data_IF_068968355018
#
_entry.id   IF_068968355018
#
_cell.length_a   1.000
_cell.length_b   1.000
_cell.length_c   1.000
_cell.angle_alpha   90.00
_cell.angle_beta   90.00
_cell.angle_gamma   90.00
#
_symmetry.space_group_name_H-M   'P 1'
#
loop_
_entity.id
_entity.type
_entity.pdbx_description
1 polymer ?
#
# COMPACT_ATOMS: atom_id res chain seq x y z
N UNK A 1 -11.21 -67.21 -33.59
CA UNK A 1 -11.83 -66.32 -32.78
C UNK A 1 -11.30 -65.31 -32.66
N UNK A 2 -11.67 -64.78 -33.07
CA UNK A 2 -10.96 -63.19 -32.82
C UNK A 2 -11.96 -62.32 -31.90
N UNK A 3 -11.21 -61.82 -30.87
CA UNK A 3 -11.01 -60.53 -30.49
C UNK A 3 -11.89 -59.52 -30.74
N UNK A 4 -13.31 -59.37 -30.40
CA UNK A 4 -14.34 -58.75 -30.13
C UNK A 4 -13.15 -57.68 -28.57
N UNK A 5 -12.30 -57.17 -28.59
CA UNK A 5 -12.08 -56.22 -27.19
C UNK A 5 -13.00 -55.28 -27.67
N UNK A 6 -14.00 -54.92 -27.18
CA UNK A 6 -14.52 -53.88 -26.17
C UNK A 6 -14.34 -52.29 -26.41
N UNK A 7 -14.68 -52.15 -27.95
CA UNK A 7 -15.14 -50.76 -28.28
C UNK A 7 -15.96 -49.61 -27.55
N UNK A 8 -17.05 -50.77 -26.95
CA UNK A 8 -18.11 -50.09 -25.82
C UNK A 8 -17.10 -49.54 -24.67
N UNK A 9 -16.57 -50.48 -23.99
CA UNK A 9 -14.86 -49.72 -22.63
C UNK A 9 -14.36 -48.49 -22.78
N UNK A 10 -13.76 -48.80 -24.11
CA UNK A 10 -13.01 -47.51 -24.58
C UNK A 10 -13.66 -46.16 -24.70
N UNK A 11 -15.15 -46.21 -25.75
CA UNK A 11 -15.87 -44.88 -25.85
C UNK A 11 -16.45 -44.64 -24.43
N UNK A 12 -16.81 -45.43 -23.35
CA UNK A 12 -17.11 -44.60 -21.84
C UNK A 12 -16.10 -44.43 -21.02
N UNK A 13 -14.92 -44.81 -21.64
CA UNK A 13 -13.57 -44.52 -20.94
C UNK A 13 -13.15 -43.12 -21.27
N UNK A 14 -13.25 -43.16 -22.68
CA UNK A 14 -13.22 -41.64 -23.54
C UNK A 14 -13.77 -40.53 -23.19
N UNK A 15 -15.24 -41.03 -23.34
CA UNK A 15 -16.36 -40.10 -22.48
C UNK A 15 -16.18 -39.57 -20.97
N UNK A 16 -16.00 -40.93 -20.05
CA UNK A 16 -15.72 -40.38 -18.59
C UNK A 16 -14.29 -39.25 -18.75
N UNK A 17 -12.99 -39.53 -19.56
CA UNK A 17 -11.85 -39.04 -19.30
C UNK A 17 -11.95 -37.39 -19.59
N UNK A 18 -12.62 -37.27 -20.95
CA UNK A 18 -13.09 -35.82 -21.24
C UNK A 18 -13.76 -35.12 -20.52
N UNK A 19 -14.95 -35.65 -20.10
CA UNK A 19 -15.98 -35.34 -19.21
C UNK A 19 -15.25 -34.86 -18.07
N UNK A 20 -14.13 -35.46 -17.35
CA UNK A 20 -13.61 -34.92 -16.01
C UNK A 20 -12.17 -33.84 -17.18
N UNK A 21 -11.68 -33.87 -17.36
CA UNK A 21 -10.81 -33.05 -18.27
C UNK A 21 -11.43 -31.91 -18.72
N UNK A 22 -12.75 -31.87 -19.25
CA UNK A 22 -14.08 -30.28 -19.10
C UNK A 22 -14.13 -30.15 -17.93
N UNK A 23 -14.70 -30.59 -17.05
CA UNK A 23 -15.04 -30.23 -15.55
C UNK A 23 -13.63 -29.48 -14.82
N UNK A 24 -12.45 -30.19 -15.05
CA UNK A 24 -11.44 -29.92 -14.54
C UNK A 24 -10.78 -28.51 -15.34
N UNK A 25 -11.06 -28.09 -16.32
CA UNK A 25 -10.62 -27.15 -17.06
C UNK A 25 -11.78 -25.93 -16.84
N UNK A 26 -13.06 -26.16 -16.51
CA UNK A 26 -14.15 -25.67 -15.83
C UNK A 26 -13.53 -24.81 -14.65
N UNK A 27 -13.54 -25.76 -13.93
CA UNK A 27 -13.39 -25.57 -12.62
C UNK A 27 -12.04 -24.82 -12.27
N UNK A 28 -11.55 -24.43 -13.01
CA UNK A 28 -9.48 -24.17 -13.31
C UNK A 28 -9.81 -22.89 -13.91
N UNK A 29 -10.66 -22.46 -14.52
CA UNK A 29 -11.51 -21.32 -15.44
C UNK A 29 -12.15 -20.39 -14.51
N UNK A 30 -12.96 -21.04 -13.67
CA UNK A 30 -14.23 -20.59 -12.85
C UNK A 30 -13.00 -20.24 -11.43
N UNK A 31 -12.01 -20.93 -10.75
CA UNK A 31 -11.00 -20.30 -9.83
C UNK A 31 -10.35 -19.39 -10.28
N UNK A 32 -9.67 -19.48 -11.44
CA UNK A 32 -8.98 -17.96 -11.85
C UNK A 32 -9.72 -16.90 -12.18
N UNK A 33 -11.11 -16.94 -12.27
CA UNK A 33 -12.01 -16.15 -12.83
C UNK A 33 -12.11 -15.36 -11.36
N UNK A 34 -12.83 -15.97 -10.35
CA UNK A 34 -12.93 -15.30 -9.00
C UNK A 34 -11.36 -15.06 -8.08
N UNK A 35 -10.19 -15.27 -8.34
CA UNK A 35 -8.94 -15.07 -7.83
C UNK A 35 -8.88 -13.28 -8.96
N UNK A 36 -9.18 -13.39 -9.99
CA UNK A 36 -9.21 -11.93 -10.83
C UNK A 36 -10.28 -10.90 -10.16
N UNK A 37 -11.34 -11.45 -9.76
CA UNK A 37 -12.28 -10.39 -9.32
C UNK A 37 -11.88 -9.66 -8.22
N UNK A 38 -11.07 -10.78 -7.03
CA UNK A 38 -10.91 -10.86 -5.69
C UNK A 38 -9.86 -9.54 -5.99
N UNK A 39 -8.93 -9.82 -6.88
CA UNK A 39 -7.87 -8.55 -7.17
C UNK A 39 -7.91 -7.43 -7.95
N UNK A 40 -8.98 -7.39 -8.48
CA UNK A 40 -10.05 -6.16 -8.95
C UNK A 40 -10.08 -5.52 -7.81
N UNK A 41 -11.09 -6.07 -6.75
CA UNK A 41 -11.57 -5.85 -5.30
C UNK A 41 -10.68 -5.08 -5.11
N UNK A 42 -9.09 -6.06 -4.74
CA UNK A 42 -8.38 -5.24 -3.85
C UNK A 42 -7.82 -3.90 -4.42
N UNK A 43 -7.56 -3.99 -6.05
CA UNK A 43 -6.80 -2.48 -6.52
C UNK A 43 -7.68 -1.47 -6.16
N UNK A 44 -9.34 -1.74 -6.60
CA UNK A 44 -10.36 -0.49 -6.40
C UNK A 44 -10.54 0.08 -4.99
N UNK A 45 -10.28 -1.18 -3.85
CA UNK A 45 -9.89 -0.97 -2.59
C UNK A 45 -8.68 0.10 -2.09
N UNK A 46 -7.55 0.07 -2.85
CA UNK A 46 -6.44 0.24 -2.86
C UNK A 46 -6.46 2.20 -3.54
N UNK A 47 -7.59 2.31 -4.73
CA UNK A 47 -7.48 3.55 -5.28
C UNK A 47 -8.26 4.32 -4.35
N UNK A 48 -9.24 4.16 -3.61
CA UNK A 48 -10.03 4.81 -2.64
C UNK A 48 -9.17 5.19 -1.64
N UNK A 49 -7.95 4.41 -1.17
CA UNK A 49 -6.93 5.20 0.11
C UNK A 49 -5.97 5.84 -0.63
N UNK A 50 -5.74 5.69 -1.67
CA UNK A 50 -4.19 6.23 -1.88
C UNK A 50 -4.32 7.31 -2.33
N UNK A 51 -5.72 8.02 -2.58
CA UNK A 51 -5.77 9.61 -2.74
C UNK A 51 -5.71 10.24 -1.41
N UNK A 52 -5.85 9.90 -0.24
CA UNK A 52 -5.78 10.39 0.82
C UNK A 52 -4.40 9.90 1.27
N UNK A 53 -3.80 8.93 1.20
CA UNK A 53 -2.41 8.51 1.53
C UNK A 53 -1.36 9.42 0.87
N UNK A 54 -1.72 9.76 -0.41
CA UNK A 54 -0.87 10.99 -1.57
C UNK A 54 -1.07 12.01 -0.88
N UNK A 55 -2.02 12.47 -0.78
CA UNK A 55 -2.33 13.99 -0.45
C UNK A 55 -1.48 14.10 1.44
N UNK A 56 -2.19 13.16 2.24
CA UNK A 56 -1.32 13.22 3.98
C UNK A 56 -0.32 13.66 3.94
N UNK A 57 0.67 12.47 2.80
CA UNK A 57 1.60 12.59 2.94
C UNK A 57 2.71 13.57 2.13
N UNK A 58 1.85 14.20 1.51
CA UNK A 58 2.29 15.62 0.77
C UNK A 58 2.39 16.54 1.38
N UNK A 59 0.96 16.80 2.42
CA UNK A 59 1.06 17.87 3.64
C UNK A 59 1.97 17.50 4.79
N UNK A 60 2.09 16.78 4.80
CA UNK A 60 3.38 16.28 5.77
C UNK A 60 4.31 16.98 5.64
N UNK A 61 4.59 16.81 3.96
CA UNK A 61 6.45 17.11 3.66
C UNK A 61 6.35 18.64 3.52
N UNK A 62 5.33 19.20 2.98
CA UNK A 62 5.03 20.44 2.78
C UNK A 62 5.02 21.38 4.21
N UNK A 63 4.16 21.00 4.91
CA UNK A 63 4.17 21.28 6.50
C UNK A 63 5.51 21.58 6.92
N UNK A 64 6.37 20.46 6.88
CA UNK A 64 7.69 20.37 7.53
C UNK A 64 8.50 21.21 6.41
N UNK A 65 8.62 21.08 5.00
CA UNK A 65 9.16 22.38 4.34
C UNK A 65 9.17 23.39 4.96
N UNK A 66 7.59 23.50 5.15
CA UNK A 66 7.54 25.45 5.45
C UNK A 66 7.75 25.93 6.71
N UNK A 67 8.09 24.74 7.41
CA UNK A 67 8.80 24.92 9.10
C UNK A 67 10.11 24.77 8.75
N UNK A 68 11.05 24.78 7.99
CA UNK A 68 12.67 24.33 7.44
C UNK A 68 12.75 25.91 7.19
N UNK A 69 12.12 26.61 6.15
CA UNK A 69 11.83 27.76 5.39
C UNK A 69 11.75 29.21 5.88
N UNK A 70 11.20 28.96 7.05
CA UNK A 70 10.33 30.24 7.98
C UNK A 70 11.44 30.93 8.56
N UNK A 71 11.28 32.17 8.50
CA UNK A 71 12.40 33.11 9.20
C UNK A 71 11.89 33.02 11.00
N UNK A 72 10.74 32.56 11.42
CA UNK A 72 10.45 32.17 12.68
C UNK A 72 9.56 30.57 12.59
N UNK A 73 10.27 30.29 13.50
CA UNK A 73 9.55 28.74 13.48
C UNK A 73 8.89 28.75 14.62
N UNK A 74 7.53 27.98 13.89
CA UNK A 74 6.73 27.76 14.80
C UNK A 74 5.98 26.32 15.16
N UNK A 75 6.89 26.33 15.97
CA UNK A 75 6.49 24.66 16.43
C UNK A 75 4.76 23.88 16.37
N UNK A 76 4.16 24.82 17.48
CA UNK A 76 2.80 24.66 17.69
C UNK A 76 2.18 24.60 16.16
N UNK A 77 2.18 25.57 15.30
CA UNK A 77 1.27 25.65 14.00
C UNK A 77 1.99 24.01 13.60
N UNK A 78 3.17 23.76 13.36
CA UNK A 78 4.01 22.79 12.83
C UNK A 78 2.81 21.00 13.29
N UNK A 79 3.28 21.12 14.55
CA UNK A 79 2.56 20.36 15.59
C UNK A 79 1.13 20.15 15.21
N UNK A 80 0.42 21.22 15.18
CA UNK A 80 -1.10 21.24 15.07
C UNK A 80 -1.81 20.61 13.63
N UNK A 81 -0.39 21.14 12.53
CA UNK A 81 -1.18 20.59 10.92
C UNK A 81 -0.73 18.87 10.88
N UNK A 82 0.36 18.62 11.33
CA UNK A 82 1.23 17.05 11.77
C UNK A 82 -0.16 16.10 12.39
N UNK A 83 -0.62 16.67 13.88
CA UNK A 83 -1.53 16.23 13.52
C UNK A 83 -2.96 16.02 13.26
N UNK A 84 -3.53 16.97 12.39
CA UNK A 84 -4.62 16.57 11.43
C UNK A 84 -4.32 16.06 10.60
N UNK A 85 -2.81 15.57 10.34
CA UNK A 85 -2.11 14.22 9.00
C UNK A 85 -2.69 13.21 9.64
N UNK A 86 -2.70 13.21 11.18
CA UNK A 86 -2.62 11.36 11.49
C UNK A 86 -3.95 10.83 12.09
N UNK A 87 -4.28 12.31 12.23
CA UNK A 87 -5.87 11.86 12.71
C UNK A 87 -6.78 11.30 11.43
N UNK A 88 -6.36 11.80 10.19
CA UNK A 88 -6.73 11.94 9.19
C UNK A 88 -6.38 10.26 8.50
N UNK A 89 -4.79 9.99 8.66
CA UNK A 89 -4.67 8.74 8.01
C UNK A 89 -4.95 7.35 9.19
N UNK A 90 -5.19 7.84 10.39
CA UNK A 90 -5.89 6.81 11.57
C UNK A 90 -7.21 6.52 11.37
N UNK A 91 -8.57 7.19 10.82
CA UNK A 91 -9.45 7.26 10.32
C UNK A 91 -9.99 6.85 8.74
N UNK A 92 -8.15 6.19 8.42
CA UNK A 92 -8.73 5.76 6.99
C UNK A 92 -9.19 4.23 7.19
N UNK A 93 -10.12 3.61 6.29
CA UNK A 93 -10.72 2.66 6.39
C UNK A 93 -9.71 1.80 5.62
N UNK A 94 -9.15 0.83 5.95
CA UNK A 94 -7.92 -0.07 4.94
C UNK A 94 -8.29 -1.74 4.50
N UNK A 95 -9.70 -2.19 4.42
CA UNK A 95 -10.32 -3.28 4.66
C UNK A 95 -10.11 -3.41 3.03
N UNK A 96 -9.65 -4.90 2.85
CA UNK A 96 -9.92 -4.96 1.05
C UNK A 96 -8.54 -4.45 0.84
N UNK A 97 -7.66 -3.86 1.14
CA UNK A 97 -6.18 -3.26 0.90
C UNK A 97 -5.26 -4.05 0.41
N UNK A 98 -4.27 -4.46 -0.18
CA UNK A 98 -3.42 -5.35 -0.22
C UNK A 98 -2.04 -4.97 1.06
N UNK A 99 -1.84 -5.77 1.67
CA UNK A 99 -0.47 -6.03 2.63
C UNK A 99 0.57 -4.44 2.40
N UNK A 100 1.06 -4.45 0.83
CA UNK A 100 1.93 -3.36 0.95
C UNK A 100 1.41 -2.00 1.34
N UNK A 101 -0.28 -1.37 0.62
CA UNK A 101 -0.84 -0.76 0.74
C UNK A 101 -0.55 -0.20 2.04
N UNK A 102 -1.42 -1.57 2.87
CA UNK A 102 -1.28 -1.07 4.71
C UNK A 102 0.20 -0.76 4.89
N UNK A 103 1.28 -1.54 4.75
CA UNK A 103 2.22 -1.37 5.21
C UNK A 103 2.96 0.13 4.59
N UNK A 104 3.09 0.93 3.61
CA UNK A 104 3.03 1.66 3.29
C UNK A 104 2.15 3.18 4.27
N UNK A 105 0.92 2.85 4.63
CA UNK A 105 -0.31 3.41 5.65
C UNK A 105 0.54 3.52 6.77
N UNK A 106 1.50 2.74 7.26
CA UNK A 106 1.33 2.47 8.54
C UNK A 106 3.17 2.84 8.54
N UNK A 107 3.77 3.01 7.43
CA UNK A 107 5.17 3.98 7.80
C UNK A 107 4.81 5.49 7.44
N UNK A 108 3.89 5.96 7.27
CA UNK A 108 3.35 7.31 7.19
C UNK A 108 3.35 7.48 8.23
N UNK A 109 1.97 6.82 9.38
CA UNK A 109 1.95 7.16 10.04
C UNK A 109 3.03 7.24 11.20
N UNK A 110 4.02 6.42 11.32
CA UNK A 110 4.92 6.21 11.93
C UNK A 110 5.52 7.24 11.90
N UNK A 111 5.85 7.73 11.19
CA UNK A 111 6.90 8.76 10.47
C UNK A 111 6.68 10.42 11.35
N UNK A 112 5.14 10.38 10.59
CA UNK A 112 4.49 11.92 11.31
C UNK A 112 4.82 11.85 12.53
N UNK A 113 4.05 10.67 13.33
CA UNK A 113 3.89 10.54 15.12
C UNK A 113 5.11 10.92 15.38
N UNK A 114 6.32 10.46 14.74
CA UNK A 114 7.50 10.71 15.50
C UNK A 114 7.93 11.81 15.27
N UNK A 115 7.81 13.04 13.89
CA UNK A 115 7.99 14.29 14.67
C UNK A 115 6.95 15.36 15.23
N UNK A 116 6.05 14.56 15.62
CA UNK A 116 5.20 15.36 16.58
C UNK A 116 5.86 14.69 18.11
N UNK A 117 6.04 13.59 18.73
CA UNK A 117 6.76 13.57 19.71
C UNK A 117 8.45 13.38 19.83
N UNK A 118 8.75 14.37 18.69
CA UNK A 118 10.25 14.60 18.95
C UNK A 118 10.69 15.92 19.80
N UNK A 119 9.77 16.96 20.23
CA UNK A 119 9.62 18.12 20.76
C UNK A 119 9.52 17.77 22.39
N UNK A 120 8.61 16.50 22.00
CA UNK A 120 8.23 15.53 23.78
C UNK A 120 9.44 15.14 24.35
N UNK A 121 10.46 14.45 23.75
CA UNK A 121 11.35 13.29 23.67
C UNK A 121 12.19 13.81 24.98
N UNK A 122 11.80 13.37 26.36
CA UNK A 122 12.61 13.28 27.66
C UNK A 122 14.27 13.08 27.65
N UNK A 123 14.52 12.13 26.92
CA UNK A 123 15.57 12.33 26.01
C UNK A 123 16.94 13.53 26.02
N UNK A 124 15.94 14.66 25.44
CA UNK A 124 16.50 15.80 24.99
C UNK A 124 16.78 16.89 26.39
N UNK A 125 15.52 16.25 27.58
CA UNK A 125 15.59 17.33 28.84
C UNK A 125 16.69 16.94 29.86
N UNK A 126 16.92 15.84 29.48
CA UNK A 126 17.91 14.88 30.57
C UNK A 126 19.48 15.15 30.83
N UNK A 127 19.88 16.01 29.43
CA UNK A 127 21.46 16.20 29.14
C UNK A 127 21.73 17.74 29.26
N UNK A 128 22.37 18.47 29.81
CA UNK A 128 22.33 19.99 29.60
C UNK A 128 23.51 20.20 28.52
N UNK A 129 22.89 20.11 27.43
CA UNK A 129 23.26 20.02 26.63
C UNK A 129 23.20 21.06 25.67
N UNK A 130 24.51 22.00 25.38
CA UNK A 130 24.56 23.10 24.69
C UNK A 130 23.62 23.58 23.89
N UNK A 131 23.05 24.84 23.77
CA UNK A 131 21.99 24.85 22.92
C UNK A 131 22.33 25.00 21.11
N UNK A 132 23.30 25.11 21.10
CA UNK A 132 24.10 25.00 19.70
C UNK A 132 23.97 23.74 19.24
N UNK A 133 24.41 22.88 20.00
CA UNK A 133 24.55 21.08 20.36
C UNK A 133 23.01 20.53 20.05
N UNK A 134 22.11 21.14 20.77
CA UNK A 134 20.95 20.77 20.67
C UNK A 134 20.15 21.02 18.94
N UNK A 135 20.46 21.62 18.69
CA UNK A 135 20.03 22.80 17.47
C UNK A 135 20.35 21.68 16.18
N UNK A 136 21.64 21.47 16.86
CA UNK A 136 22.17 20.86 15.35
C UNK A 136 22.00 19.28 15.20
N UNK A 137 21.24 18.92 16.40
CA UNK A 137 20.97 17.32 16.75
C UNK A 137 19.69 17.02 15.90
N UNK A 138 18.68 18.24 16.10
CA UNK A 138 17.19 17.96 16.24
C UNK A 138 17.02 18.37 14.78
N UNK A 139 18.05 19.13 14.42
CA UNK A 139 17.79 19.23 12.60
C UNK A 139 18.67 18.49 11.95
N UNK A 140 19.77 17.30 12.24
CA UNK A 140 20.40 16.31 11.47
C UNK A 140 18.85 15.47 11.84
N UNK A 141 18.26 14.93 12.75
CA UNK A 141 17.17 13.87 12.55
C UNK A 141 15.95 14.34 12.00
N UNK A 142 15.48 15.51 11.66
CA UNK A 142 14.43 16.58 10.95
C UNK A 142 15.10 16.17 9.38
N UNK A 143 16.24 16.43 9.20
CA UNK A 143 16.92 16.23 7.56
C UNK A 143 16.56 14.59 7.29
N UNK A 144 16.44 13.69 8.37
CA UNK A 144 17.06 12.13 8.09
C UNK A 144 15.44 11.61 7.91
N UNK A 145 14.35 12.24 8.77
CA UNK A 145 12.94 12.05 8.38
C UNK A 145 12.47 12.13 7.54
N UNK A 146 12.99 13.72 7.08
CA UNK A 146 12.44 14.15 5.36
C UNK A 146 12.71 13.22 4.22
N UNK A 147 14.00 12.63 4.65
CA UNK A 147 14.64 11.63 3.40
C UNK A 147 13.86 10.49 3.45
N UNK A 148 12.99 10.26 4.57
CA UNK A 148 12.31 8.62 4.86
C UNK A 148 11.01 8.96 4.32
N UNK A 149 10.31 10.01 4.43
CA UNK A 149 8.93 10.96 4.36
C UNK A 149 9.14 10.54 2.58
N UNK A 150 9.80 11.74 1.89
CA UNK A 150 10.07 11.02 0.16
C UNK A 150 10.65 9.92 -0.08
N UNK A 151 11.13 9.40 0.95
CA UNK A 151 11.17 7.58 0.02
C UNK A 151 10.02 7.21 0.06
N UNK A 152 8.97 7.45 1.27
CA UNK A 152 7.68 6.98 1.43
C UNK A 152 6.68 7.03 0.15
N UNK A 153 6.80 8.51 -0.15
CA UNK A 153 5.93 8.94 -1.23
C UNK A 153 6.63 7.74 -2.64
N UNK A 154 7.72 8.28 -2.40
CA UNK A 154 8.33 7.89 -4.23
C UNK A 154 7.38 5.74 -4.32
N UNK A 155 7.77 5.50 -2.99
CA UNK A 155 7.19 3.56 -2.75
C UNK A 155 6.08 4.22 -3.24
N UNK A 156 4.75 5.02 -2.76
CA UNK A 156 4.05 4.51 -2.92
C UNK A 156 3.27 5.38 -4.37
N UNK A 157 3.83 6.12 -4.99
CA UNK A 157 3.79 6.36 -6.72
C UNK A 157 4.36 4.64 -7.40
N UNK A 158 5.15 3.86 -7.02
CA UNK A 158 5.89 3.14 -7.44
C UNK A 158 4.41 1.92 -7.54
N UNK A 159 3.94 1.94 -6.14
CA UNK A 159 3.01 1.26 -5.81
C UNK A 159 1.84 1.40 -6.42
N UNK A 160 1.63 2.59 -7.04
CA UNK A 160 0.24 3.26 -7.71
C UNK A 160 0.61 2.66 -8.93
N UNK A 161 1.67 3.06 -9.71
CA UNK A 161 1.80 2.33 -11.02
C UNK A 161 1.72 1.08 -11.59
N UNK A 162 2.11 -0.18 -10.18
CA UNK A 162 2.38 -1.97 -10.21
C UNK A 162 0.78 -1.87 -10.05
N UNK A 163 -0.32 -1.40 -9.38
CA UNK A 163 -1.34 -1.58 -9.20
C UNK A 163 -2.23 -1.18 -10.23
N UNK A 164 -1.83 -0.05 -10.96
CA UNK A 164 -2.50 0.28 -12.41
C UNK A 164 -2.14 -0.98 -13.60
N UNK A 165 -0.64 -0.74 -13.76
CA UNK A 165 -0.20 -2.16 -14.46
C UNK A 165 -1.10 -3.68 -14.28
N UNK A 166 -1.40 -3.90 -13.04
CA UNK A 166 -2.34 -5.06 -12.71
C UNK A 166 -3.56 -5.26 -13.23
N UNK A 167 -4.22 -3.88 -12.82
CA UNK A 167 -5.44 -3.58 -13.45
C UNK A 167 -6.08 -3.79 -14.79
N UNK A 168 -4.93 -3.20 -15.63
CA UNK A 168 -4.51 -3.31 -17.21
C UNK A 168 -5.08 -4.57 -17.28
N UNK A 169 -3.97 -5.72 -16.77
CA UNK A 169 -3.58 -7.12 -17.20
C UNK A 169 -5.04 -7.79 -17.14
N UNK A 170 -5.17 -7.48 -15.72
CA UNK A 170 -6.55 -8.06 -15.25
C UNK A 170 -8.20 -7.39 -16.15
N UNK A 171 -7.84 -6.47 -16.41
CA UNK A 171 -9.37 -5.83 -17.72
C UNK A 171 -9.15 -6.62 -19.12
N UNK A 172 -7.52 -6.94 -19.22
CA UNK A 172 -7.78 -7.47 -20.90
C UNK A 172 -8.12 -8.94 -20.88
N UNK A 173 -7.52 -9.52 -19.33
CA UNK A 173 -8.07 -11.03 -19.36
C UNK A 173 -9.35 -11.23 -19.06
N UNK A 174 -10.29 -10.50 -18.32
CA UNK A 174 -11.48 -10.88 -18.27
C UNK A 174 -12.05 -10.33 -19.26
N UNK A 175 -11.73 -9.63 -20.30
CA UNK A 175 -12.89 -9.46 -21.36
C UNK A 175 -12.34 -10.67 -22.63
N UNK A 176 -12.09 -11.46 -22.15
CA UNK A 176 -11.75 -12.64 -23.37
C UNK A 176 -12.44 -13.38 -22.80
N UNK A 177 -13.77 -13.65 -21.51
CA UNK A 177 -14.34 -14.74 -20.72
C UNK A 177 -15.48 -14.17 -20.95
N UNK A 178 -16.06 -12.99 -21.44
CA UNK A 178 -16.85 -12.18 -21.78
C UNK A 178 -17.44 -11.90 -23.19
#
# INVERSE_FOLDING_TARGET
MEGWTDVSFLATFLGIVVSGAVAIYIMRSQFRYDIAVRKKEEIESYWKVHAVLSGQLQRAIDGFQFYEDAEVKDEEMLQQSLTRVLDSLGGLDMDGVEYNGQRIHRSIIREVAFLIDLDNSPFMEVVDVDPGIYEDYKYMYLRQVMGRLTRIQRQLLRFHEEQHNRYKKLKKWTKRFE
#
